data_IF_162555530427
#
_entry.id   IF_162555530427
#
_cell.length_a   1.000
_cell.length_b   1.000
_cell.length_c   1.000
_cell.angle_alpha   90.00
_cell.angle_beta   90.00
_cell.angle_gamma   90.00
#
_symmetry.space_group_name_H-M   'P 1'
#
loop_
_entity.id
_entity.type
_entity.pdbx_description
1 polymer ?
#
# COMPACT_ATOMS: atom_id res chain seq x y z
N UNK A 1 -15.72 -50.68 -9.22
CA UNK A 1 -16.28 -49.32 -8.45
C UNK A 1 -15.29 -48.41 -7.52
N UNK A 2 -14.62 -47.97 -7.66
CA UNK A 2 -13.72 -47.10 -6.84
C UNK A 2 -14.58 -45.97 -6.09
N UNK A 3 -14.94 -46.03 -4.78
CA UNK A 3 -15.30 -44.85 -3.95
C UNK A 3 -14.35 -43.46 -4.10
N UNK A 4 -14.60 -43.19 -4.44
CA UNK A 4 -13.46 -41.52 -4.07
C UNK A 4 -14.47 -40.94 -2.88
N UNK A 5 -13.42 -41.41 -1.66
CA UNK A 5 -13.97 -41.02 -0.28
C UNK A 5 -13.45 -39.01 -0.61
N UNK A 6 -13.93 -38.65 -0.62
CA UNK A 6 -14.41 -36.82 -0.34
C UNK A 6 -14.28 -37.26 1.25
N UNK A 7 -12.97 -37.32 1.67
CA UNK A 7 -12.29 -36.15 3.00
C UNK A 7 -13.23 -34.77 3.17
N UNK A 8 -14.10 -34.63 3.98
CA UNK A 8 -14.59 -33.86 3.82
C UNK A 8 -13.66 -33.46 4.91
N UNK A 9 -12.61 -31.76 4.53
CA UNK A 9 -11.40 -31.56 5.70
C UNK A 9 -12.33 -30.63 6.87
N UNK A 10 -12.81 -31.11 7.79
CA UNK A 10 -13.25 -30.49 8.77
C UNK A 10 -12.09 -29.41 9.25
N UNK A 11 -13.03 -27.87 9.22
CA UNK A 11 -12.14 -26.59 9.20
C UNK A 11 -12.15 -26.93 10.68
N UNK A 12 -10.80 -26.59 11.58
CA UNK A 12 -10.41 -26.23 12.69
C UNK A 12 -11.02 -25.30 13.22
N UNK A 13 -11.67 -24.92 14.75
CA UNK A 13 -12.45 -23.85 14.91
C UNK A 13 -12.00 -23.32 15.82
N UNK A 14 -10.09 -23.46 16.26
CA UNK A 14 -9.81 -22.09 16.56
C UNK A 14 -8.65 -21.80 15.85
N UNK A 15 -9.01 -22.10 14.40
CA UNK A 15 -7.72 -21.32 13.54
C UNK A 15 -7.96 -21.30 12.05
N UNK A 16 -9.45 -22.01 12.03
CA UNK A 16 -9.65 -22.11 10.59
C UNK A 16 -9.15 -22.74 9.50
N UNK A 17 -8.41 -23.15 9.76
CA UNK A 17 -7.20 -23.93 9.20
C UNK A 17 -8.10 -25.37 8.73
N UNK A 18 -8.14 -26.09 7.48
CA UNK A 18 -8.77 -26.97 6.55
C UNK A 18 -7.69 -28.04 6.27
N UNK A 19 -6.29 -27.68 6.49
CA UNK A 19 -5.33 -29.18 6.12
C UNK A 19 -5.02 -29.45 7.03
N UNK A 20 -5.87 -30.06 7.88
CA UNK A 20 -5.41 -30.95 9.37
C UNK A 20 -4.65 -31.12 9.53
N UNK A 21 -4.09 -29.91 9.83
CA UNK A 21 -2.31 -29.99 10.92
C UNK A 21 -2.48 -29.65 12.29
N UNK A 22 -3.73 -29.41 12.63
CA UNK A 22 -3.80 -29.01 14.35
C UNK A 22 -3.22 -29.97 15.23
N UNK A 23 -3.22 -31.01 14.76
CA UNK A 23 -2.60 -31.84 16.19
C UNK A 23 -1.74 -31.96 16.30
N UNK A 24 -0.51 -31.44 16.03
CA UNK A 24 0.91 -31.62 16.80
C UNK A 24 1.30 -30.27 16.27
N UNK A 25 2.29 -29.51 17.47
CA UNK A 25 2.99 -28.56 16.83
C UNK A 25 4.60 -28.56 16.09
N UNK A 26 4.55 -27.88 14.95
CA UNK A 26 5.67 -27.79 14.08
C UNK A 26 5.73 -26.49 13.55
N UNK A 27 7.11 -26.45 12.54
CA UNK A 27 7.12 -25.42 11.24
C UNK A 27 7.86 -26.32 10.60
N UNK A 28 7.61 -25.93 9.35
CA UNK A 28 8.25 -25.90 8.03
C UNK A 28 10.02 -25.50 8.43
N UNK A 29 10.82 -26.13 8.11
CA UNK A 29 12.43 -25.95 8.30
C UNK A 29 12.66 -25.22 9.60
N UNK A 30 11.59 -25.42 10.99
CA UNK A 30 12.15 -25.22 12.11
C UNK A 30 11.93 -23.28 12.21
N UNK A 31 11.07 -22.73 11.08
CA UNK A 31 11.20 -21.61 11.24
C UNK A 31 10.00 -20.83 10.45
N UNK A 32 9.18 -21.31 9.65
CA UNK A 32 7.73 -21.35 8.50
C UNK A 32 6.61 -21.55 8.91
N UNK A 33 5.46 -20.75 8.91
CA UNK A 33 4.01 -21.56 9.18
C UNK A 33 3.28 -20.88 7.76
N UNK A 34 2.23 -21.10 7.27
CA UNK A 34 1.72 -20.82 6.56
C UNK A 34 0.03 -20.58 6.45
N UNK A 35 -0.21 -19.66 6.06
CA UNK A 35 -2.09 -19.45 6.33
C UNK A 35 -2.76 -18.89 4.93
N UNK A 36 -3.69 -19.86 5.01
CA UNK A 36 -4.64 -19.77 3.28
C UNK A 36 -5.59 -18.54 3.80
N UNK A 37 -5.28 -17.41 3.04
CA UNK A 37 -6.15 -16.04 2.94
C UNK A 37 -7.89 -16.57 2.48
N UNK A 38 -8.37 -16.17 3.42
CA UNK A 38 -9.93 -15.94 2.83
C UNK A 38 -10.35 -15.00 1.81
N UNK A 39 -11.86 -15.76 1.79
CA UNK A 39 -12.18 -14.85 0.42
C UNK A 39 -12.39 -13.53 0.76
N UNK A 40 -12.67 -12.56 1.63
CA UNK A 40 -12.99 -11.60 2.14
C UNK A 40 -11.42 -10.70 2.45
N UNK A 41 -10.32 -11.36 3.05
CA UNK A 41 -9.25 -10.60 3.01
C UNK A 41 -9.70 -9.81 4.45
N UNK A 42 -10.60 -10.84 5.71
CA UNK A 42 -10.91 -10.25 6.45
C UNK A 42 -9.58 -9.69 7.48
N UNK A 43 -9.97 -8.48 8.20
CA UNK A 43 -9.06 -7.85 8.81
C UNK A 43 -8.19 -8.49 10.06
N UNK A 44 -8.65 -9.30 10.30
CA UNK A 44 -8.21 -10.87 11.48
C UNK A 44 -8.17 -11.99 10.47
N UNK A 45 -6.35 -12.23 11.08
CA UNK A 45 -5.87 -13.69 10.33
C UNK A 45 -5.69 -14.72 11.22
N UNK A 46 -5.96 -15.21 11.61
CA UNK A 46 -5.63 -16.64 12.11
C UNK A 46 -4.64 -17.60 12.45
N UNK A 47 -3.36 -17.07 13.43
CA UNK A 47 -2.66 -18.13 13.41
C UNK A 47 -2.61 -19.58 13.46
N UNK A 48 -2.73 -20.58 12.73
CA UNK A 48 -2.47 -22.14 12.76
C UNK A 48 -2.08 -22.67 14.26
N UNK A 49 -2.99 -23.59 14.38
CA UNK A 49 -2.69 -24.08 16.00
C UNK A 49 -1.55 -24.69 16.03
N UNK A 50 -0.85 -25.64 14.89
CA UNK A 50 0.43 -26.01 14.95
C UNK A 50 1.84 -24.75 14.71
N UNK A 51 1.32 -23.54 14.58
CA UNK A 51 2.58 -22.36 14.94
C UNK A 51 2.13 -22.09 15.93
N UNK A 52 1.25 -21.72 16.52
CA UNK A 52 1.14 -20.92 17.72
C UNK A 52 1.47 -20.47 18.86
N UNK A 53 2.31 -21.47 19.34
CA UNK A 53 3.39 -21.27 20.48
C UNK A 53 4.20 -21.17 20.31
N UNK A 54 5.09 -21.03 18.88
CA UNK A 54 6.23 -20.81 18.31
C UNK A 54 6.30 -19.32 18.39
N UNK A 55 5.09 -18.76 17.47
CA UNK A 55 4.79 -17.15 17.26
C UNK A 55 4.68 -16.44 18.83
N UNK A 56 4.07 -17.21 19.59
CA UNK A 56 4.10 -16.38 20.86
C UNK A 56 5.40 -16.54 21.78
N UNK A 57 6.08 -17.23 21.57
CA UNK A 57 7.55 -17.37 21.85
C UNK A 57 8.42 -16.48 21.51
N UNK A 58 8.64 -16.02 19.91
CA UNK A 58 8.80 -15.11 19.22
C UNK A 58 8.32 -13.85 19.73
N UNK A 59 7.62 -13.28 19.69
CA UNK A 59 6.71 -12.13 20.29
C UNK A 59 6.65 -12.21 21.73
N UNK A 60 7.52 -13.14 22.69
CA UNK A 60 7.49 -12.67 23.91
C UNK A 60 6.15 -13.15 24.74
N UNK A 61 4.97 -13.53 24.53
CA UNK A 61 4.01 -13.14 25.08
C UNK A 61 3.79 -14.06 26.66
N UNK A 62 3.15 -13.69 27.50
CA UNK A 62 3.66 -14.25 29.06
C UNK A 62 3.06 -15.50 29.69
N UNK A 63 1.59 -15.32 29.02
CA UNK A 63 0.85 -16.40 29.15
C UNK A 63 0.44 -16.94 28.16
N UNK A 64 -0.38 -18.13 27.54
CA UNK A 64 -1.50 -18.47 26.89
C UNK A 64 -3.12 -17.52 26.98
N UNK A 65 -3.19 -17.47 28.68
CA UNK A 65 -4.53 -17.18 29.61
C UNK A 65 -4.95 -16.16 29.77
N UNK A 66 -4.31 -15.28 28.86
CA UNK A 66 -4.81 -13.37 28.90
C UNK A 66 -4.80 -13.19 27.53
N UNK A 67 -6.11 -12.36 27.31
CA UNK A 67 -6.14 -11.31 26.44
C UNK A 67 -5.09 -10.68 26.29
N UNK A 68 -4.12 -10.43 25.32
CA UNK A 68 -2.95 -9.84 25.44
C UNK A 68 -2.73 -9.16 24.17
N UNK A 69 -2.41 -8.00 23.75
CA UNK A 69 -2.08 -7.04 22.22
C UNK A 69 -0.63 -6.67 22.30
N UNK A 70 0.00 -7.04 21.18
CA UNK A 70 1.34 -6.55 20.83
C UNK A 70 1.17 -6.28 19.58
N UNK A 71 2.28 -5.18 19.40
CA UNK A 71 2.42 -4.67 18.21
C UNK A 71 3.58 -5.78 17.22
N UNK A 72 3.16 -6.16 16.42
CA UNK A 72 4.40 -6.39 15.52
C UNK A 72 4.36 -6.19 14.19
N UNK A 73 5.70 -6.47 13.45
CA UNK A 73 5.81 -6.30 12.14
C UNK A 73 6.03 -7.35 11.47
N UNK A 74 5.22 -6.91 10.14
CA UNK A 74 5.84 -7.95 9.28
C UNK A 74 6.31 -7.29 8.18
N UNK A 75 7.41 -8.31 7.86
CA UNK A 75 8.12 -7.65 6.66
C UNK A 75 8.51 -8.33 5.53
N UNK A 76 8.58 -7.85 4.16
CA UNK A 76 9.01 -8.37 3.18
C UNK A 76 10.44 -8.38 2.46
N UNK A 77 10.68 -9.33 1.67
CA UNK A 77 12.30 -8.82 1.09
C UNK A 77 12.61 -8.09 0.32
N UNK A 78 11.26 -7.30 -0.54
CA UNK A 78 11.19 -5.74 -1.55
C UNK A 78 11.23 -5.08 -0.33
N UNK A 79 10.85 -4.90 0.92
CA UNK A 79 11.24 -3.99 1.69
C UNK A 79 9.60 -2.86 2.55
N UNK A 80 8.97 -3.80 2.19
CA UNK A 80 7.70 -3.54 2.71
C UNK A 80 7.45 -4.17 4.28
N UNK A 81 7.03 -2.88 4.83
CA UNK A 81 7.07 -3.07 6.80
C UNK A 81 5.35 -2.81 6.81
N UNK A 82 4.73 -3.88 7.48
CA UNK A 82 3.51 -3.63 7.50
C UNK A 82 3.59 -3.36 9.81
N UNK A 83 2.71 -2.60 10.00
CA UNK A 83 2.68 -2.80 11.43
C UNK A 83 1.15 -3.32 11.37
N UNK A 84 1.55 -4.76 12.57
CA UNK A 84 0.02 -5.30 12.56
C UNK A 84 -0.19 -5.06 14.45
N UNK A 85 -1.29 -5.54 14.50
CA UNK A 85 -1.64 -6.01 16.01
C UNK A 85 -1.25 -7.75 15.99
N UNK A 86 -0.65 -8.26 16.82
CA UNK A 86 -0.92 -9.88 17.20
C UNK A 86 -1.57 -9.88 18.45
N UNK A 87 -3.27 -10.22 18.54
CA UNK A 87 -4.25 -10.88 19.97
C UNK A 87 -3.71 -12.43 20.26
N UNK A 88 -3.54 -12.10 21.52
CA UNK A 88 -3.84 -13.42 21.81
C UNK A 88 -5.03 -13.98 22.59
N UNK A 89 -5.77 -14.80 22.26
CA UNK A 89 -6.77 -14.84 23.32
C UNK A 89 -6.46 -16.48 23.83
N UNK A 90 -7.27 -17.37 24.70
CA UNK A 90 -7.12 -18.51 25.55
C UNK A 90 -6.78 -19.44 24.37
N UNK A 91 -7.89 -19.37 23.39
CA UNK A 91 -8.16 -20.96 22.12
C UNK A 91 -7.52 -20.67 21.00
N UNK A 92 -7.22 -19.06 20.44
CA UNK A 92 -6.74 -18.27 19.16
C UNK A 92 -5.98 -17.65 19.67
N UNK A 93 -4.94 -16.99 18.49
CA UNK A 93 -4.37 -15.98 18.24
C UNK A 93 -4.43 -15.39 16.20
N UNK A 94 -4.22 -14.47 16.76
CA UNK A 94 -4.39 -13.57 14.73
C UNK A 94 -4.25 -12.06 14.68
N UNK A 95 -4.26 -11.90 13.78
CA UNK A 95 -3.27 -10.74 13.45
C UNK A 95 -4.53 -10.26 13.21
N UNK A 96 -4.50 -8.53 13.49
CA UNK A 96 -6.11 -7.59 13.46
C UNK A 96 -4.56 -6.93 12.24
N UNK A 97 -4.71 -6.37 11.24
CA UNK A 97 -3.92 -5.95 10.14
C UNK A 97 -5.33 -5.55 9.04
N UNK A 98 -5.61 -4.10 9.37
CA UNK A 98 -6.02 -2.86 8.85
C UNK A 98 -5.50 -2.34 7.44
N UNK A 99 -4.04 -3.05 7.36
CA UNK A 99 -3.84 -2.73 6.19
C UNK A 99 -3.26 -4.23 5.33
N UNK A 100 -3.98 -5.16 5.60
CA UNK A 100 -3.79 -6.37 4.87
C UNK A 100 -4.66 -6.54 3.86
N UNK A 101 -5.27 -5.72 3.23
CA UNK A 101 -5.99 -6.15 2.33
C UNK A 101 -4.98 -5.26 1.12
N UNK A 102 -4.46 -4.43 1.60
CA UNK A 102 -3.18 -3.60 0.80
C UNK A 102 -2.17 -4.80 0.14
N UNK A 103 -1.63 -5.26 1.77
CA UNK A 103 -0.31 -5.58 1.09
C UNK A 103 -1.08 -6.99 0.60
N UNK A 104 -2.63 -7.63 0.32
CA UNK A 104 -2.98 -8.67 -0.43
C UNK A 104 -2.78 -7.74 -2.05
N UNK A 105 -3.44 -6.76 -1.92
CA UNK A 105 -3.56 -6.13 -3.15
C UNK A 105 -2.06 -5.13 -3.83
N UNK A 106 -0.71 -5.53 -3.01
CA UNK A 106 0.06 -4.83 -3.55
C UNK A 106 0.85 -5.87 -4.13
N UNK A 107 0.60 -7.21 -3.57
CA UNK A 107 0.86 -8.63 -4.40
C UNK A 107 0.33 -9.14 -5.19
N UNK A 108 -0.29 -8.79 -5.46
CA UNK A 108 -1.70 -9.24 -5.67
C UNK A 108 -2.43 -10.97 -5.41
N UNK A 109 -2.32 -11.16 -4.10
CA UNK A 109 -2.45 -12.12 -3.32
C UNK A 109 -4.40 -12.24 -3.86
N UNK A 110 -4.79 -13.49 -4.17
CA UNK A 110 -6.05 -13.98 -4.29
C UNK A 110 -6.49 -14.88 -3.34
N UNK A 111 -8.34 -14.94 -3.16
CA UNK A 111 -8.06 -15.79 -2.09
C UNK A 111 -7.66 -17.06 -2.26
N UNK A 112 -7.60 -17.80 -1.24
CA UNK A 112 -7.13 -19.12 -1.12
C UNK A 112 -5.82 -19.47 -1.12
N UNK A 113 -5.26 -18.42 -1.90
CA UNK A 113 -3.75 -18.46 -1.83
C UNK A 113 -2.97 -18.71 -0.51
N UNK A 114 -2.13 -19.60 -0.30
CA UNK A 114 -1.21 -20.28 0.68
C UNK A 114 -0.35 -18.69 0.91
N UNK A 115 0.03 -18.04 2.01
CA UNK A 115 0.88 -17.45 2.16
C UNK A 115 1.89 -17.95 3.29
N UNK A 116 3.10 -17.82 2.98
CA UNK A 116 4.38 -18.51 4.14
C UNK A 116 5.04 -17.38 4.86
N UNK A 117 5.03 -17.24 5.98
CA UNK A 117 5.22 -16.68 7.00
C UNK A 117 6.79 -17.48 7.73
N UNK A 118 7.78 -16.86 7.86
CA UNK A 118 9.26 -16.80 8.42
C UNK A 118 9.37 -16.18 9.31
N UNK A 119 9.80 -16.57 10.70
CA UNK A 119 9.71 -16.32 12.22
C UNK A 119 11.11 -16.42 12.20
N UNK A 120 11.80 -17.03 11.83
CA UNK A 120 13.81 -16.98 11.98
C UNK A 120 14.52 -16.55 11.27
N UNK A 121 14.26 -14.89 10.22
CA UNK A 121 15.28 -14.95 9.04
C UNK A 121 16.08 -14.27 9.73
N UNK A 122 16.53 -13.78 10.75
CA UNK A 122 17.52 -12.73 11.13
C UNK A 122 17.09 -13.27 13.22
N UNK A 123 17.26 -14.18 13.43
CA UNK A 123 17.25 -14.89 15.10
C UNK A 123 18.29 -14.56 15.68
N UNK A 124 19.88 -14.16 15.17
CA UNK A 124 20.85 -13.65 15.42
C UNK A 124 20.42 -12.13 16.23
N UNK A 125 20.17 -11.70 16.38
CA UNK A 125 19.41 -10.43 16.32
C UNK A 125 18.63 -10.19 17.96
N UNK A 126 19.44 -9.58 18.85
CA UNK A 126 18.79 -9.67 19.94
C UNK A 126 17.10 -8.35 20.14
N UNK A 127 16.34 -9.26 20.22
CA UNK A 127 14.90 -8.47 20.75
C UNK A 127 14.50 -8.05 19.16
N UNK A 128 14.57 -9.15 17.94
CA UNK A 128 14.21 -9.39 16.87
C UNK A 128 12.79 -9.65 16.89
N UNK A 129 11.26 -9.02 16.56
CA UNK A 129 10.34 -9.77 16.74
C UNK A 129 9.64 -9.40 15.31
N UNK A 130 10.39 -9.18 14.48
CA UNK A 130 9.80 -9.44 13.18
C UNK A 130 9.42 -10.50 12.73
N UNK A 131 8.80 -10.24 12.05
CA UNK A 131 7.98 -11.70 11.06
C UNK A 131 8.05 -11.68 9.69
N UNK A 132 8.53 -12.52 8.59
CA UNK A 132 8.78 -12.02 7.71
C UNK A 132 7.85 -12.84 7.10
N UNK A 133 7.52 -12.24 5.66
CA UNK A 133 6.26 -12.29 5.12
C UNK A 133 7.13 -12.90 3.81
N UNK A 134 7.01 -14.59 3.38
CA UNK A 134 7.85 -14.85 1.94
C UNK A 134 6.86 -14.81 1.26
N UNK A 135 7.33 -13.66 -0.18
CA UNK A 135 6.52 -13.27 -1.03
C UNK A 135 7.53 -13.54 -2.27
N UNK A 136 7.81 -14.36 -3.27
CA UNK A 136 8.48 -15.12 -4.19
C UNK A 136 8.04 -13.72 -5.08
N UNK A 137 7.02 -13.59 -5.18
CA UNK A 137 6.86 -12.29 -6.49
C UNK A 137 7.02 -10.84 -6.10
N UNK A 138 7.19 -10.29 -7.01
CA UNK A 138 7.25 -8.84 -7.21
C UNK A 138 6.35 -8.30 -6.53
N UNK A 139 6.45 -7.23 -6.12
CA UNK A 139 4.71 -6.44 -5.68
C UNK A 139 4.48 -5.95 -7.24
N UNK A 140 3.02 -6.42 -7.77
CA UNK A 140 2.52 -5.69 -9.06
C UNK A 140 2.04 -4.19 -9.09
N UNK A 141 2.07 -3.18 -7.79
CA UNK A 141 1.91 -2.54 -7.42
C UNK A 141 3.04 -1.55 -7.71
N UNK A 142 3.30 -0.51 -8.46
CA UNK A 142 4.77 0.43 -8.69
C UNK A 142 4.98 0.91 -7.69
N UNK A 143 5.19 0.60 -6.21
CA UNK A 143 5.72 1.05 -5.44
C UNK A 143 7.49 1.09 -5.04
N UNK A 144 7.76 -0.30 -5.89
CA UNK A 144 9.19 0.17 -5.91
C UNK A 144 9.76 1.19 -7.21
N UNK A 145 8.91 1.61 -7.78
CA UNK A 145 9.05 2.83 -8.88
C UNK A 145 8.76 3.66 -8.63
N UNK A 146 8.14 4.42 -7.08
CA UNK A 146 7.73 5.61 -7.13
C UNK A 146 9.55 6.56 -6.38
N UNK A 147 9.04 7.70 -6.76
CA UNK A 147 10.31 8.28 -6.34
C UNK A 147 9.71 9.34 -4.87
N UNK A 148 10.09 8.70 -3.60
CA UNK A 148 9.65 9.54 -2.81
C UNK A 148 10.65 11.00 -2.34
N UNK A 149 10.08 12.13 -2.32
CA UNK A 149 10.96 13.56 -1.99
C UNK A 149 11.10 13.29 -0.37
N UNK A 150 12.41 13.80 0.48
CA UNK A 150 12.47 13.50 1.45
C UNK A 150 11.66 13.63 2.18
N UNK A 151 11.21 12.96 3.18
CA UNK A 151 9.95 13.15 4.19
C UNK A 151 8.75 12.78 3.73
N UNK A 152 8.67 12.15 2.69
CA UNK A 152 7.57 12.13 1.75
C UNK A 152 7.27 10.56 2.05
N UNK A 153 8.03 9.54 2.37
CA UNK A 153 8.23 7.72 2.45
C UNK A 153 6.95 7.80 3.40
N UNK A 154 6.35 6.95 2.51
CA UNK A 154 4.54 6.38 3.22
C UNK A 154 4.82 5.49 4.40
N UNK A 155 4.40 5.40 5.33
CA UNK A 155 4.03 4.36 6.75
C UNK A 155 2.79 3.38 6.04
N UNK A 156 3.18 2.25 7.26
CA UNK A 156 2.41 1.14 6.84
C UNK A 156 0.45 1.82 6.52
N UNK A 157 -0.17 2.23 6.72
CA UNK A 157 -1.22 3.01 7.12
C UNK A 157 -1.12 3.40 5.49
N UNK A 158 -0.50 4.58 5.33
CA UNK A 158 -0.66 5.47 4.33
C UNK A 158 -0.07 4.28 2.79
N UNK A 159 0.34 3.41 2.85
CA UNK A 159 0.71 2.50 1.70
C UNK A 159 -0.90 2.09 1.44
N UNK A 160 -1.34 1.57 2.38
CA UNK A 160 -3.39 1.45 2.12
C UNK A 160 -3.91 2.00 1.49
N UNK A 161 -3.80 4.00 1.76
CA UNK A 161 -4.16 4.73 0.77
C UNK A 161 -3.55 4.87 -0.32
N UNK A 162 -2.10 4.42 -0.61
CA UNK A 162 -1.62 4.94 -1.96
C UNK A 162 -2.04 3.85 -2.85
N UNK A 163 -2.05 2.06 -2.52
CA UNK A 163 -3.08 1.53 -3.17
C UNK A 163 -4.05 1.47 -3.61
N UNK A 164 -5.10 2.36 -2.66
CA UNK A 164 -6.26 2.80 -3.17
C UNK A 164 -6.46 3.90 -4.33
N UNK A 165 -5.31 4.47 -3.93
CA UNK A 165 -5.25 5.98 -5.19
C UNK A 165 -4.57 4.74 -6.48
N UNK A 166 -3.81 3.92 -6.67
CA UNK A 166 -3.95 3.14 -7.79
C UNK A 166 -4.85 2.65 -8.25
N UNK A 167 -6.00 1.84 -7.28
CA UNK A 167 -7.52 1.52 -8.24
C UNK A 167 -8.03 2.51 -8.36
N UNK A 168 -8.23 3.80 -7.80
CA UNK A 168 -8.91 4.89 -8.58
C UNK A 168 -8.51 5.43 -10.05
N UNK A 169 -7.34 5.04 -9.95
CA UNK A 169 -6.27 5.72 -10.98
C UNK A 169 -6.37 4.92 -12.47
N UNK A 170 -6.69 3.66 -11.88
CA UNK A 170 -7.00 2.40 -13.00
C UNK A 170 -8.51 2.82 -13.34
N UNK A 171 -9.12 2.37 -12.49
CA UNK A 171 -10.45 3.03 -13.00
C UNK A 171 -10.96 4.15 -13.85
N UNK A 172 -10.37 5.52 -13.51
CA UNK A 172 -10.55 6.73 -14.01
C UNK A 172 -10.01 6.13 -15.28
N UNK A 173 -9.20 5.63 -15.44
CA UNK A 173 -8.32 5.46 -17.01
C UNK A 173 -9.20 4.56 -17.73
N UNK A 174 -9.80 3.53 -17.33
CA UNK A 174 -11.04 2.50 -17.81
C UNK A 174 -11.84 3.07 -18.14
N UNK A 175 -12.67 3.87 -17.16
CA UNK A 175 -14.31 4.11 -17.43
C UNK A 175 -13.96 5.59 -18.43
N UNK A 176 -13.01 6.83 -17.80
CA UNK A 176 -12.95 7.93 -18.42
C UNK A 176 -12.02 8.05 -19.05
N UNK A 177 -11.13 7.87 -19.67
CA UNK A 177 -9.72 8.22 -20.36
C UNK A 177 -9.43 7.08 -21.07
N UNK A 178 -10.02 6.33 -21.92
CA UNK A 178 -9.65 5.07 -22.96
C UNK A 178 -8.86 4.98 -23.56
N UNK A 179 -8.25 6.18 -24.26
CA UNK A 179 -7.11 6.78 -24.57
C UNK A 179 -5.68 6.13 -23.82
N UNK A 180 -5.95 6.08 -22.47
CA UNK A 180 -4.53 5.65 -22.15
C UNK A 180 -4.45 4.55 -21.54
N UNK A 181 -6.00 3.72 -21.70
CA UNK A 181 -6.15 1.93 -21.45
C UNK A 181 -4.48 1.27 -21.39
N UNK A 182 -3.85 1.31 -23.19
CA UNK A 182 -2.77 0.73 -23.46
C UNK A 182 -1.96 1.73 -23.45
N UNK A 183 -1.64 2.55 -22.85
CA UNK A 183 -0.03 3.64 -22.51
C UNK A 183 0.27 2.87 -22.06
N UNK A 184 1.62 2.47 -22.36
CA UNK A 184 2.83 1.65 -21.50
C UNK A 184 2.79 2.70 -20.07
N UNK A 185 2.73 1.94 -19.02
CA UNK A 185 3.47 2.46 -17.69
C UNK A 185 4.45 2.26 -17.17
N UNK A 186 5.46 1.55 -18.20
CA UNK A 186 6.79 1.53 -18.20
C UNK A 186 8.02 2.66 -17.41
N UNK A 187 7.91 3.53 -18.31
CA UNK A 187 8.29 4.92 -18.22
C UNK A 187 7.84 5.88 -17.01
N UNK A 188 6.66 5.60 -16.18
CA UNK A 188 5.81 6.04 -15.69
C UNK A 188 6.24 6.22 -14.33
N UNK A 189 6.67 6.78 -13.44
CA UNK A 189 7.10 6.53 -11.91
C UNK A 189 5.68 7.68 -11.09
N UNK A 190 5.18 7.09 -9.97
CA UNK A 190 4.54 8.35 -9.38
C UNK A 190 5.70 8.95 -8.25
N UNK A 191 5.08 10.12 -7.72
CA UNK A 191 5.79 10.74 -7.12
C UNK A 191 5.07 10.70 -5.92
N UNK A 192 5.54 11.63 -4.35
CA UNK A 192 4.78 11.59 -3.45
C UNK A 192 5.82 13.01 -2.91
N UNK A 193 5.45 13.86 -2.73
CA UNK A 193 6.37 15.13 -2.09
C UNK A 193 5.20 15.64 -1.31
N UNK A 194 6.30 15.89 0.03
CA UNK A 194 5.47 16.80 1.47
C UNK A 194 5.09 17.94 0.91
N UNK A 195 4.20 18.71 1.25
CA UNK A 195 3.70 20.42 1.05
C UNK A 195 4.37 21.29 1.78
N UNK A 196 5.02 22.19 1.59
CA UNK A 196 5.92 23.33 2.34
C UNK A 196 5.84 24.31 1.87
N UNK A 197 6.59 25.35 2.32
CA UNK A 197 5.52 26.89 2.68
C UNK A 197 5.59 27.02 0.84
N UNK A 198 6.98 27.01 0.51
CA UNK A 198 7.13 27.04 -1.03
C UNK A 198 5.49 26.45 -2.04
N UNK A 199 5.47 25.66 -1.76
CA UNK A 199 4.02 25.07 -2.73
C UNK A 199 2.66 25.55 -2.36
N UNK A 200 2.35 25.72 -0.75
CA UNK A 200 1.13 26.09 -0.48
C UNK A 200 1.14 28.13 -0.32
N UNK A 201 2.03 28.27 0.09
CA UNK A 201 1.86 30.31 0.51
C UNK A 201 2.58 30.78 -1.03
N UNK A 202 3.68 30.52 -1.54
CA UNK A 202 4.68 30.68 -2.81
C UNK A 202 3.89 30.35 -3.92
N UNK A 203 2.53 29.12 -3.91
CA UNK A 203 1.94 28.38 -4.90
C UNK A 203 2.99 27.79 -6.29
N UNK A 204 4.21 27.68 -5.89
CA UNK A 204 5.02 27.17 -7.16
C UNK A 204 5.15 25.56 -5.83
N UNK A 205 4.87 25.19 -8.05
CA UNK A 205 5.32 23.51 -7.58
C UNK A 205 6.57 22.98 -8.79
N UNK A 206 7.03 22.57 -8.61
CA UNK A 206 7.92 21.72 -9.11
C UNK A 206 8.14 19.82 -9.36
N UNK A 207 8.03 19.69 -10.25
CA UNK A 207 8.51 18.32 -10.39
C UNK A 207 9.88 18.07 -11.25
N UNK A 208 10.19 16.79 -10.14
CA UNK A 208 11.83 16.45 -10.60
C UNK A 208 11.76 16.00 -12.22
N UNK A 209 12.92 16.28 -12.88
CA UNK A 209 12.95 15.46 -14.09
C UNK A 209 12.62 14.25 -14.52
N UNK A 210 13.18 13.46 -13.46
CA UNK A 210 13.89 12.10 -13.01
C UNK A 210 11.76 11.54 -12.88
N UNK A 211 10.50 12.39 -13.27
CA UNK A 211 8.95 11.18 -12.91
C UNK A 211 8.44 12.07 -14.06
N UNK A 212 9.38 13.12 -15.09
CA UNK A 212 8.97 13.89 -16.35
C UNK A 212 8.88 13.08 -17.32
N UNK A 213 8.11 12.48 -18.05
CA UNK A 213 7.97 12.44 -19.53
C UNK A 213 9.12 12.39 -19.94
N UNK A 214 9.93 11.43 -21.10
CA UNK A 214 11.47 12.03 -22.11
C UNK A 214 10.91 12.73 -22.91
N UNK A 215 9.56 12.63 -23.60
CA UNK A 215 9.32 13.07 -24.79
C UNK A 215 8.08 14.21 -24.67
N UNK A 216 7.90 14.79 -24.00
CA UNK A 216 7.12 16.18 -23.37
C UNK A 216 7.82 17.18 -24.46
N UNK A 217 7.13 18.33 -24.66
CA UNK A 217 7.65 19.90 -25.00
C UNK A 217 8.02 20.42 -24.14
N UNK A 218 8.95 21.45 -24.42
CA UNK A 218 9.66 22.07 -22.99
C UNK A 218 8.40 23.01 -22.44
N UNK A 219 7.32 23.62 -23.28
CA UNK A 219 6.10 24.08 -22.29
C UNK A 219 4.97 23.70 -23.38
N UNK A 220 3.57 23.77 -22.76
CA UNK A 220 2.40 22.71 -22.94
C UNK A 220 1.35 23.08 -21.74
N UNK A 221 0.46 22.10 -22.33
CA UNK A 221 -0.81 22.44 -21.80
C UNK A 221 -0.61 20.78 -21.18
N UNK A 222 -1.18 21.09 -19.67
CA UNK A 222 -1.35 19.66 -19.27
C UNK A 222 -3.31 19.28 -18.58
N UNK A 223 -3.62 18.44 -18.83
CA UNK A 223 -4.59 17.89 -17.98
C UNK A 223 -4.29 17.26 -16.51
N UNK A 224 -5.09 18.15 -15.23
CA UNK A 224 -5.12 18.06 -14.08
C UNK A 224 -6.20 17.21 -13.77
N UNK A 225 -5.92 15.27 -13.72
CA UNK A 225 -7.02 14.89 -12.74
C UNK A 225 -7.08 14.34 -11.52
N UNK A 226 -7.97 14.54 -10.85
CA UNK A 226 -8.37 14.28 -9.96
C UNK A 226 -9.10 12.99 -9.01
N UNK A 227 -8.54 12.38 -8.79
CA UNK A 227 -8.99 10.83 -8.61
C UNK A 227 -10.47 10.66 -7.68
N UNK A 228 -9.84 11.77 -6.91
CA UNK A 228 -11.38 11.75 -5.63
C UNK A 228 -12.05 13.13 -5.76
N UNK A 229 -13.89 12.82 -6.17
CA UNK A 229 -14.30 11.91 -5.77
C UNK A 229 -14.85 11.25 -6.86
N UNK A 230 -15.96 10.29 -6.76
CA UNK A 230 -16.44 8.86 -7.49
C UNK A 230 -16.45 9.52 -8.64
N UNK A 231 -16.52 10.76 -9.65
CA UNK A 231 -16.06 11.04 -10.93
C UNK A 231 -14.93 11.99 -10.81
N UNK A 232 -13.92 11.87 -11.65
CA UNK A 232 -12.91 12.56 -11.84
C UNK A 232 -13.20 13.69 -12.08
N UNK A 233 -12.24 15.08 -11.52
CA UNK A 233 -12.42 16.68 -12.00
C UNK A 233 -11.36 16.44 -12.78
N UNK A 234 -11.53 17.42 -13.70
CA UNK A 234 -10.72 17.86 -15.36
C UNK A 234 -9.97 19.18 -14.76
N UNK A 235 -8.74 19.65 -14.79
CA UNK A 235 -8.56 21.19 -14.68
C UNK A 235 -7.65 21.01 -15.52
N UNK A 236 -7.42 22.17 -16.92
CA UNK A 236 -6.26 22.29 -17.49
C UNK A 236 -5.57 23.14 -16.65
N UNK A 237 -4.32 23.11 -17.07
CA UNK A 237 -2.91 23.98 -16.37
C UNK A 237 -1.98 23.78 -17.68
N UNK A 238 -1.05 25.35 -17.67
CA UNK A 238 0.08 25.43 -18.66
C UNK A 238 1.12 24.67 -17.40
N UNK A 239 2.53 23.92 -17.81
CA UNK A 239 3.86 23.55 -17.64
C UNK A 239 4.56 24.22 -18.34
N UNK A 240 5.90 24.73 -18.01
CA UNK A 240 7.00 24.34 -18.57
C UNK A 240 8.44 24.04 -18.46
N UNK A 241 9.04 22.98 -18.46
CA UNK A 241 10.57 23.01 -18.29
C UNK A 241 11.41 24.13 -17.94
N UNK A 242 11.89 24.23 -16.42
CA UNK A 242 13.35 24.78 -16.08
C UNK A 242 14.01 24.01 -16.02
N UNK A 243 15.07 24.54 -17.45
CA UNK A 243 16.39 24.45 -17.41
C UNK A 243 17.17 24.60 -16.10
N UNK A 244 17.35 25.56 -15.42
CA UNK A 244 17.58 25.78 -14.50
C UNK A 244 17.93 25.10 -12.70
N UNK A 245 16.74 25.34 -13.10
CA UNK A 245 16.23 24.21 -11.59
C UNK A 245 15.76 22.79 -11.88
N UNK A 246 15.90 22.55 -13.38
CA UNK A 246 15.87 21.02 -13.30
C UNK A 246 14.29 20.35 -13.12
N UNK A 247 13.40 21.28 -13.26
CA UNK A 247 12.30 20.62 -13.08
C UNK A 247 11.81 21.34 -14.08
N UNK A 248 9.42 20.20 -13.73
CA UNK A 248 8.84 20.52 -14.49
C UNK A 248 8.22 21.31 -13.64
N UNK A 249 7.28 23.33 -14.03
CA UNK A 249 6.87 23.47 -13.33
C UNK A 249 5.19 23.91 -13.45
N UNK A 250 4.89 23.51 -12.66
CA UNK A 250 3.17 23.46 -12.76
C UNK A 250 2.46 24.92 -12.56
N UNK A 251 2.54 25.67 -13.68
CA UNK A 251 1.71 26.90 -13.80
C UNK A 251 -0.03 26.86 -13.26
N UNK A 252 -0.34 28.17 -12.56
CA UNK A 252 -1.58 27.72 -11.52
C UNK A 252 -1.93 27.21 -10.83
N UNK A 253 -0.42 26.54 -10.05
CA UNK A 253 -1.14 26.12 -8.93
C UNK A 253 -1.95 26.93 -7.65
N UNK A 254 -2.04 27.68 -7.66
CA UNK A 254 -2.68 28.41 -6.58
C UNK A 254 -4.18 27.72 -7.09
N UNK A 255 -4.89 27.56 -8.19
CA UNK A 255 -5.81 26.98 -8.40
C UNK A 255 -6.25 25.40 -7.62
N UNK A 256 -5.14 24.42 -7.32
CA UNK A 256 -4.89 23.34 -6.62
C UNK A 256 -5.07 23.57 -5.61
N UNK A 257 -4.24 24.50 -4.60
CA UNK A 257 -4.08 24.57 -3.28
C UNK A 257 -5.35 25.40 -2.52
N UNK A 258 -6.35 25.76 -3.83
CA UNK A 258 -7.49 26.95 -2.88
C UNK A 258 -8.42 25.99 -3.43
N UNK A 259 -8.44 25.05 -4.23
CA UNK A 259 -9.62 24.00 -4.25
C UNK A 259 -9.86 23.08 -3.45
N UNK A 260 -10.90 22.94 -2.63
CA UNK A 260 -11.39 22.26 -1.60
C UNK A 260 -11.83 20.46 -2.23
N UNK A 261 -11.18 19.70 -1.47
CA UNK A 261 -11.55 18.16 -2.44
C UNK A 261 -11.07 16.76 -1.02
N UNK A 262 -11.88 15.96 -1.65
CA UNK A 262 -11.77 14.63 -0.74
C UNK A 262 -10.36 14.63 -0.58
N UNK A 263 -9.26 14.00 0.38
CA UNK A 263 -8.13 13.71 0.73
C UNK A 263 -8.37 11.78 1.12
N UNK A 264 -6.99 11.33 0.83
CA UNK A 264 -6.93 10.22 1.02
C UNK A 264 -6.81 9.85 2.06
N UNK A 265 -7.61 8.33 2.63
CA UNK A 265 -7.96 7.99 3.96
C UNK A 265 -9.37 8.74 4.74
N UNK A 266 -9.62 9.83 4.34
CA UNK A 266 -10.26 10.97 4.98
C UNK A 266 -11.95 10.23 5.00
N UNK A 267 -12.69 10.72 5.99
CA UNK A 267 -13.82 10.58 6.49
C UNK A 267 -15.26 10.88 5.12
N UNK A 268 -14.74 11.29 3.99
CA UNK A 268 -15.09 11.75 2.99
C UNK A 268 -15.05 13.54 3.21
N UNK A 269 -14.65 14.37 4.24
CA UNK A 269 -14.38 15.44 3.82
C UNK A 269 -13.83 16.18 2.71
N UNK A 270 -14.26 17.31 2.16
CA UNK A 270 -13.37 18.22 1.63
C UNK A 270 -12.99 18.92 2.29
N UNK A 271 -11.46 19.21 1.78
CA UNK A 271 -10.73 20.40 2.55
C UNK A 271 -9.62 20.81 1.62
N UNK A 272 -8.65 22.04 1.27
CA UNK A 272 -7.83 22.88 0.74
C UNK A 272 -6.77 21.71 0.96
N UNK A 273 -5.54 21.32 0.06
CA UNK A 273 -4.13 21.54 0.61
C UNK A 273 -3.89 21.89 2.14
N UNK A 274 -2.82 21.86 2.47
CA UNK A 274 -2.33 22.15 4.25
C UNK A 274 -0.19 22.11 4.23
N UNK A 275 -0.07 22.95 4.71
CA UNK A 275 1.71 22.40 5.10
C UNK A 275 1.32 21.18 5.84
N UNK A 276 2.69 20.37 5.36
CA UNK A 276 2.32 18.91 5.62
C UNK A 276 2.14 17.78 4.98
N UNK A 277 1.03 18.14 4.13
CA UNK A 277 0.32 17.38 3.67
C UNK A 277 1.39 16.61 2.60
N UNK A 278 0.60 15.79 1.97
CA UNK A 278 1.60 14.87 0.92
C UNK A 278 0.81 14.75 -0.27
N UNK A 279 1.52 15.35 -1.12
CA UNK A 279 1.03 15.60 -2.94
C UNK A 279 1.69 14.23 -3.44
N UNK A 280 0.87 13.02 -3.69
CA UNK A 280 0.92 12.40 -4.24
C UNK A 280 0.31 12.21 -5.88
N UNK A 281 1.02 12.33 -6.61
CA UNK A 281 1.02 12.08 -8.18
C UNK A 281 1.56 11.40 -9.22
N UNK A 282 1.67 11.22 -10.46
CA UNK A 282 1.99 10.71 -11.45
C UNK A 282 1.90 11.43 -12.94
N UNK A 283 2.99 11.70 -13.69
CA UNK A 283 2.59 12.24 -14.86
C UNK A 283 2.42 10.87 -15.89
N UNK A 284 1.73 11.07 -17.04
CA UNK A 284 1.30 10.65 -18.00
C UNK A 284 1.48 10.82 -19.35
N UNK A 285 2.25 10.42 -20.61
CA UNK A 285 1.66 11.35 -21.43
C UNK A 285 1.12 10.50 -22.93
N UNK A 286 0.35 10.59 -23.40
CA UNK A 286 -0.31 10.11 -24.04
C UNK A 286 -0.37 10.28 -25.58
N UNK A 287 -0.46 9.26 -26.35
CA UNK A 287 -0.60 9.22 -28.08
C UNK A 287 -0.74 10.35 -28.74
N UNK A 288 -1.75 10.80 -28.22
CA UNK A 288 -2.69 12.13 -28.86
C UNK A 288 -1.59 13.61 -28.50
N UNK A 289 -0.62 13.38 -28.01
CA UNK A 289 0.16 14.64 -26.97
C UNK A 289 -0.09 15.58 -25.98
N UNK A 290 -1.32 14.47 -25.73
CA UNK A 290 -1.77 15.27 -24.28
C UNK A 290 -0.90 14.69 -23.02
N UNK A 291 -0.50 15.73 -22.55
CA UNK A 291 0.29 15.34 -20.51
C UNK A 291 -1.25 15.56 -19.23
N UNK A 292 -0.94 14.16 -18.97
CA UNK A 292 -1.69 14.32 -17.67
C UNK A 292 -1.04 13.89 -16.01
N UNK A 293 -1.88 15.09 -15.60
CA UNK A 293 -1.16 14.96 -13.95
C UNK A 293 -2.32 13.95 -13.03
N UNK A 294 -2.17 13.22 -12.88
CA UNK A 294 -3.06 11.85 -12.08
C UNK A 294 -2.62 12.31 -10.23
N UNK A 295 -3.39 12.77 -9.66
CA UNK A 295 -2.92 13.20 -8.04
C UNK A 295 -4.59 13.21 -7.38
N UNK A 296 -3.66 13.11 -5.83
CA UNK A 296 -4.71 12.94 -5.19
C UNK A 296 -3.63 13.74 -3.31
N UNK A 297 -4.47 13.93 -2.53
CA UNK A 297 -3.57 14.74 -1.26
C UNK A 297 -4.11 13.30 0.18
N UNK A 298 -2.53 13.07 0.60
CA UNK A 298 -2.60 12.13 2.02
C UNK A 298 -2.44 13.15 3.07
N UNK A 299 -3.18 13.53 4.03
CA UNK A 299 -2.82 14.22 4.52
C UNK A 299 -1.90 13.80 5.72
N UNK A 300 -1.09 15.25 6.32
CA UNK A 300 -0.03 15.29 7.23
C UNK A 300 -0.32 14.23 8.79
N UNK A 301 0.86 13.66 8.70
CA UNK A 301 0.82 12.47 9.71
C UNK A 301 0.17 13.94 11.24
N UNK A 302 -0.91 13.36 11.81
CA UNK A 302 -0.82 14.22 12.99
C UNK A 302 0.79 13.56 13.99
N UNK A 303 1.21 14.80 14.83
CA UNK A 303 2.56 14.40 15.52
C UNK A 303 2.13 13.72 16.13
N UNK A 304 2.43 12.36 16.52
CA UNK A 304 1.73 11.59 18.32
C UNK A 304 2.88 12.38 18.62
N UNK A 305 2.78 13.31 20.02
CA UNK A 305 3.34 14.16 21.36
C UNK A 305 3.74 12.84 21.93
#
# INVERSE_FOLDING_TARGET
>A
MSSDDEKDFIMCEYCEDQRDLCDRNFLVDDRRFSIKLDETFEVDTCIPCHARIFVLDKIGFSAMETMEVKRVYLKTEHGYTFNVKLYNADTYTYFECKTWQALCKAYAFEPDMVITFDIRPEDDIEGNRDIWVDVQMPPVLPLYRTYYCPGAELNCEEISHYVSWLEDLHTVKTNFLPALRNVSTQNVRPIVIVLNYGHIYLRKMGLPMTVVPQWIETKGHMSMVILRPRYPTFHMSAFRISKSDECLIVKDWSKIVNDPREVLGGSNEKRSPRLGDRFICMLQYDESGELYMFYAILPAREQQE
#
